data_IF_321440892792
#
_entry.id   IF_321440892792
#
_cell.length_a   1.000
_cell.length_b   1.000
_cell.length_c   1.000
_cell.angle_alpha   90.00
_cell.angle_beta   90.00
_cell.angle_gamma   90.00
#
_symmetry.space_group_name_H-M   'P 1'
#
loop_
_entity.id
_entity.type
_entity.pdbx_description
1 polymer ?
#
# COMPACT_ATOMS: atom_id res chain seq x y z
N UNK A 1 -1.83 -17.21 -5.14
CA UNK A 1 -2.18 -16.35 -4.33
C UNK A 1 -1.53 -15.89 -2.78
N UNK A 2 -1.48 -14.63 -2.53
CA UNK A 2 -0.84 -14.67 -0.84
C UNK A 2 -1.93 -13.07 -0.27
N UNK A 3 -1.36 -13.56 0.99
CA UNK A 3 -2.61 -12.33 1.80
C UNK A 3 -1.53 -11.21 2.32
N UNK A 4 -2.51 -10.35 2.39
CA UNK A 4 -1.36 -8.97 3.48
C UNK A 4 -0.88 -9.62 4.55
N UNK A 5 0.67 -8.77 4.33
CA UNK A 5 1.14 -8.78 6.19
C UNK A 5 1.07 -8.22 7.12
N UNK A 6 0.54 -7.33 6.67
CA UNK A 6 -0.34 -6.18 7.43
C UNK A 6 -1.50 -6.26 7.36
N UNK A 7 -1.60 -6.08 9.14
CA UNK A 7 -3.42 -6.48 9.02
C UNK A 7 -4.24 -5.45 9.06
N UNK A 8 -5.88 -5.15 9.07
CA UNK A 8 -6.38 -4.19 8.33
C UNK A 8 -6.47 -2.99 9.65
N UNK A 9 -6.50 -3.09 10.69
CA UNK A 9 -6.73 -2.18 11.48
C UNK A 9 -5.66 -2.29 11.87
N UNK A 10 -4.22 -2.39 12.07
CA UNK A 10 -2.68 -2.37 12.39
C UNK A 10 -1.61 -0.76 12.18
N UNK A 11 -3.28 0.17 11.89
CA UNK A 11 -2.67 1.63 11.36
C UNK A 11 -2.11 2.16 12.58
N UNK A 12 -2.32 1.75 13.40
CA UNK A 12 -1.78 2.52 15.35
C UNK A 12 -0.33 1.90 15.50
N UNK A 13 0.19 0.34 14.61
CA UNK A 13 1.23 0.27 14.69
C UNK A 13 2.29 1.63 13.63
N UNK A 14 1.91 2.38 12.66
CA UNK A 14 2.54 3.14 11.88
C UNK A 14 1.73 4.59 12.25
N UNK A 15 2.11 4.71 13.82
CA UNK A 15 1.34 6.42 13.93
C UNK A 15 1.45 7.29 12.93
N UNK A 16 2.49 7.85 12.43
CA UNK A 16 2.88 8.86 11.69
C UNK A 16 2.22 8.83 10.60
N UNK A 17 2.60 7.53 9.50
CA UNK A 17 1.17 7.21 8.71
C UNK A 17 0.30 6.91 8.60
N UNK A 18 -0.87 6.80 9.77
CA UNK A 18 -1.95 7.00 10.10
C UNK A 18 -2.39 8.15 10.41
N UNK A 19 -1.76 9.23 11.11
CA UNK A 19 -1.76 10.60 11.30
C UNK A 19 -1.96 11.03 9.77
N UNK A 20 -0.76 11.13 8.98
CA UNK A 20 -0.85 11.28 7.43
C UNK A 20 -1.95 11.38 6.68
N UNK A 21 -2.68 10.04 6.65
CA UNK A 21 -4.09 9.78 6.11
C UNK A 21 -4.95 10.61 6.70
N UNK A 22 -5.31 10.62 7.85
CA UNK A 22 -6.34 11.27 9.13
C UNK A 22 -6.29 12.47 8.42
N UNK A 23 -4.86 13.18 8.57
CA UNK A 23 -5.03 15.03 8.71
C UNK A 23 -5.18 15.21 6.97
N UNK A 24 -4.11 14.38 5.83
CA UNK A 24 -3.72 15.05 4.99
C UNK A 24 -4.11 14.14 3.75
N UNK A 25 -5.28 12.73 4.17
CA UNK A 25 -6.30 12.16 3.01
C UNK A 25 -5.22 11.28 2.96
N UNK A 26 -6.37 9.99 2.31
CA UNK A 26 -5.49 8.42 2.12
C UNK A 26 -4.62 8.87 0.58
N UNK A 27 -4.92 9.97 -0.10
CA UNK A 27 -4.46 10.03 -1.64
C UNK A 27 -2.83 10.67 -1.40
N UNK A 28 -2.80 11.08 -0.23
CA UNK A 28 -1.10 11.45 0.06
C UNK A 28 -0.41 9.96 0.24
N UNK A 29 -1.00 9.38 0.89
CA UNK A 29 -0.30 7.97 1.61
C UNK A 29 -0.49 6.99 -0.07
N UNK A 30 -1.17 6.86 -0.58
CA UNK A 30 -1.09 6.06 -1.89
C UNK A 30 -0.24 6.30 -2.73
N UNK A 31 0.12 7.61 -2.53
CA UNK A 31 0.80 8.63 -3.84
C UNK A 31 2.54 8.33 -3.17
N UNK A 32 2.59 8.26 -1.84
CA UNK A 32 4.21 7.93 -1.38
C UNK A 32 4.08 6.43 -1.43
N UNK A 33 2.93 5.38 -1.15
CA UNK A 33 3.33 4.24 -1.28
C UNK A 33 3.89 3.72 -2.67
N UNK A 34 3.35 4.23 -3.83
CA UNK A 34 2.94 3.94 -5.33
C UNK A 34 4.93 4.25 -5.19
N UNK A 35 5.49 5.97 -4.92
CA UNK A 35 6.88 5.98 -5.34
C UNK A 35 7.48 5.11 -4.22
N UNK A 36 7.18 4.77 -3.48
CA UNK A 36 7.92 3.33 -2.48
C UNK A 36 8.17 2.53 -3.51
N UNK A 37 7.13 2.11 -4.47
CA UNK A 37 6.86 0.32 -5.24
C UNK A 37 7.20 0.75 -6.31
N UNK A 38 7.08 1.58 -7.11
CA UNK A 38 7.59 1.56 -8.62
C UNK A 38 8.69 2.86 -9.02
N UNK A 39 9.00 3.31 -8.41
CA UNK A 39 9.75 4.67 -7.98
C UNK A 39 9.81 5.38 -9.06
N UNK A 40 9.07 7.26 -8.54
CA UNK A 40 8.89 8.40 -8.91
C UNK A 40 7.66 8.52 -9.51
N UNK A 41 6.38 7.21 -9.75
CA UNK A 41 5.40 6.83 -10.22
C UNK A 41 4.60 7.74 -8.99
N UNK A 42 3.99 8.41 -8.24
CA UNK A 42 3.61 8.20 -6.92
C UNK A 42 2.74 9.79 -7.13
N UNK A 43 3.00 10.55 -7.86
CA UNK A 43 1.70 12.07 -8.74
C UNK A 43 1.12 11.57 -9.24
N UNK A 44 0.85 10.25 -10.49
CA UNK A 44 -0.11 9.98 -10.49
C UNK A 44 -1.72 9.05 -9.74
N UNK A 45 -0.21 8.37 -8.54
CA UNK A 45 -1.47 7.34 -8.25
C UNK A 45 -2.43 8.52 -6.88
N UNK A 46 -1.45 9.64 -6.50
CA UNK A 46 -1.67 10.94 -5.92
C UNK A 46 -3.27 11.43 -6.73
N UNK A 47 -2.83 11.55 -7.97
CA UNK A 47 -4.10 12.41 -8.84
C UNK A 47 -5.29 11.62 -9.06
N UNK A 48 -5.34 10.54 -9.18
CA UNK A 48 -6.45 9.73 -9.09
C UNK A 48 -7.03 9.40 -7.84
N UNK A 49 -6.40 9.06 -6.82
CA UNK A 49 -6.69 9.18 -5.43
C UNK A 49 -7.69 10.29 -4.87
N UNK A 50 -7.33 11.33 -5.81
CA UNK A 50 -7.57 13.15 -5.23
C UNK A 50 -8.64 13.33 -6.65
N UNK A 51 -8.70 12.86 -7.04
CA UNK A 51 -9.87 13.32 -8.48
C UNK A 51 -10.90 12.47 -8.32
N UNK A 52 -11.00 11.00 -8.25
CA UNK A 52 -12.18 9.55 -8.04
C UNK A 52 -12.25 9.48 -6.41
N UNK A 53 -11.68 10.10 -5.56
CA UNK A 53 -11.86 9.61 -3.88
C UNK A 53 -11.92 8.37 -3.35
N UNK A 54 -12.51 7.66 -3.09
CA UNK A 54 -12.50 6.62 -2.78
C UNK A 54 -12.27 5.32 -3.69
N UNK A 55 -13.12 5.56 -5.41
CA UNK A 55 -13.02 4.44 -6.29
C UNK A 55 -11.57 4.96 -6.59
N UNK A 56 -10.95 6.04 -6.87
CA UNK A 56 -9.45 6.12 -6.96
C UNK A 56 -8.77 4.79 -6.26
N UNK A 57 -8.97 5.58 -4.76
CA UNK A 57 -8.31 4.78 -4.09
C UNK A 57 -8.29 3.24 -4.26
N UNK A 58 -9.55 2.95 -4.75
CA UNK A 58 -9.61 1.45 -4.79
C UNK A 58 -9.12 1.09 -5.68
N UNK A 59 -8.91 1.50 -7.35
CA UNK A 59 -8.03 1.43 -8.01
C UNK A 59 -6.75 0.97 -7.95
N UNK A 60 -5.92 2.11 -7.00
CA UNK A 60 -4.91 2.18 -6.69
C UNK A 60 -4.20 0.85 -5.85
N UNK A 61 -5.22 0.53 -4.69
CA UNK A 61 -5.08 -0.81 -4.22
C UNK A 61 -5.61 -2.05 -5.11
N UNK A 62 -5.99 -2.14 -5.78
CA UNK A 62 -5.97 -3.61 -7.16
C UNK A 62 -5.08 -3.30 -7.81
N UNK A 63 -4.25 -2.29 -8.46
CA UNK A 63 -2.88 -2.49 -8.28
C UNK A 63 -1.84 -2.75 -7.68
N UNK A 64 -1.68 -2.48 -6.28
CA UNK A 64 -0.92 -3.02 -5.51
C UNK A 64 -1.11 -4.29 -5.00
N UNK A 65 -2.28 -4.89 -5.03
CA UNK A 65 -2.36 -5.90 -5.10
C UNK A 65 -2.13 -6.84 -5.92
N UNK A 66 -2.49 -6.17 -7.34
CA UNK A 66 -1.85 -7.02 -8.41
C UNK A 66 -0.60 -7.34 -8.73
N UNK A 67 0.42 -6.59 -7.93
CA UNK A 67 2.01 -6.29 -7.99
C UNK A 67 2.41 -7.33 -7.60
N UNK A 68 1.78 -7.92 -5.82
CA UNK A 68 2.03 -9.01 -4.88
C UNK A 68 1.24 -10.14 -4.95
N UNK A 69 0.44 -9.97 -6.20
CA UNK A 69 -0.60 -11.36 -6.37
C UNK A 69 -1.34 -11.75 -4.94
N UNK A 70 -2.01 -10.24 -5.02
CA UNK A 70 -3.06 -10.81 -3.43
C UNK A 70 -4.25 -10.70 -3.62
N UNK A 71 -4.92 -11.28 -3.26
CA UNK A 71 -6.62 -11.81 -3.21
C UNK A 71 -7.13 -11.07 -2.93
N UNK A 72 -8.76 -10.49 -3.68
CA UNK A 72 -9.49 -9.67 -3.30
C UNK A 72 -10.30 -9.17 -4.83
N UNK A 73 -11.16 -8.81 -4.46
CA UNK A 73 -12.14 -7.80 -5.56
C UNK A 73 -12.06 -6.33 -5.61
N UNK A 74 -12.25 -5.67 -6.51
CA UNK A 74 -12.48 -3.94 -6.47
C UNK A 74 -13.89 -3.77 -5.89
N UNK A 75 -14.76 -4.25 -5.84
CA UNK A 75 -16.09 -4.05 -5.55
C UNK A 75 -15.67 -3.99 -4.06
N UNK A 76 -15.10 -5.00 -3.43
CA UNK A 76 -14.97 -5.04 -2.05
C UNK A 76 -13.80 -4.30 -1.46
N UNK A 77 -12.66 -3.54 -2.01
CA UNK A 77 -11.93 -2.28 -1.68
C UNK A 77 -12.68 -1.06 -2.16
N UNK A 78 -13.63 -0.45 -3.29
CA UNK A 78 -14.43 0.14 -2.95
C UNK A 78 -15.19 0.39 -1.76
N UNK A 79 -16.42 -0.78 -1.31
CA UNK A 79 -17.08 -0.94 -0.61
C UNK A 79 -16.19 -0.54 0.83
N UNK A 80 -14.88 -0.87 1.07
CA UNK A 80 -14.08 -0.70 2.14
C UNK A 80 -13.71 0.46 2.47
N UNK A 81 -13.31 1.46 1.23
CA UNK A 81 -12.64 2.86 1.12
C UNK A 81 -14.01 3.95 1.42
N UNK A 82 -15.01 3.37 1.01
CA UNK A 82 -16.21 4.13 1.25
C UNK A 82 -17.04 3.88 2.60
N UNK A 83 -17.04 2.51 3.62
CA UNK A 83 -17.12 2.44 4.39
C UNK A 83 -16.01 2.84 6.02
N UNK A 84 -15.93 4.32 5.37
CA UNK A 84 -14.34 5.06 6.86
C UNK A 84 -13.65 4.35 6.66
N UNK A 85 -13.38 3.12 6.14
CA UNK A 85 -11.86 2.67 6.52
C UNK A 85 -10.62 2.88 5.75
N UNK A 86 -10.97 4.25 5.07
CA UNK A 86 -9.67 4.64 4.02
C UNK A 86 -8.57 4.76 4.82
N UNK A 87 -8.15 5.38 5.95
CA UNK A 87 -6.89 5.46 6.34
C UNK A 87 -6.17 3.79 6.80
N UNK A 88 -7.11 3.59 7.16
CA UNK A 88 -7.01 2.17 7.96
C UNK A 88 -6.29 1.22 6.43
N UNK A 89 -6.89 1.29 5.61
CA UNK A 89 -6.50 0.71 4.04
C UNK A 89 -5.42 1.15 3.16
N UNK A 90 -5.24 2.52 3.37
CA UNK A 90 -3.77 3.14 2.89
C UNK A 90 -2.40 2.83 4.02
N UNK A 91 -2.47 2.82 4.90
CA UNK A 91 -1.57 2.26 5.76
C UNK A 91 -1.62 1.04 5.80
N UNK A 92 -1.82 0.28 5.89
CA UNK A 92 -1.86 -1.12 5.51
C UNK A 92 -1.20 -1.51 4.28
N UNK A 93 -1.71 -0.67 2.96
CA UNK A 93 -0.58 -0.96 1.72
C UNK A 93 0.36 -0.30 1.93
N UNK A 94 0.91 0.96 2.39
CA UNK A 94 1.71 1.68 2.70
C UNK A 94 2.85 0.62 3.28
N UNK A 95 2.36 0.00 4.90
CA UNK A 95 3.10 -1.48 5.54
C UNK A 95 3.70 -2.65 4.87
N UNK A 96 2.64 -2.71 3.74
CA UNK A 96 2.99 -3.82 2.87
C UNK A 96 3.50 -3.69 2.18
N UNK A 97 3.93 -2.36 1.36
CA UNK A 97 4.84 -1.96 0.02
C UNK A 97 6.33 -1.63 1.09
N UNK A 98 6.51 -1.56 2.23
CA UNK A 98 7.65 -1.37 3.20
C UNK A 98 8.11 -2.81 3.57
N UNK A 99 7.30 -3.88 3.81
CA UNK A 99 7.60 -4.83 4.31
C UNK A 99 8.19 -5.75 3.35
N UNK A 100 7.86 -5.53 1.94
CA UNK A 100 8.47 -6.35 0.79
C UNK A 100 9.56 -6.09 0.45
N UNK A 101 9.64 -4.52 0.34
CA UNK A 101 10.93 -3.41 0.35
C UNK A 101 11.85 -4.15 0.73
N UNK A 102 11.75 -4.38 2.41
CA UNK A 102 12.78 -4.49 3.44
C UNK A 102 13.14 -5.95 2.93
N UNK A 103 12.00 -7.19 2.69
CA UNK A 103 12.59 -8.13 2.37
C UNK A 103 13.36 -8.44 0.91
N UNK A 104 13.25 -7.52 -0.11
CA UNK A 104 14.23 -7.66 -1.23
C UNK A 104 15.55 -7.21 -0.58
N UNK A 105 15.15 -6.18 -0.07
CA UNK A 105 17.14 -5.77 0.38
C UNK A 105 17.75 -7.00 1.20
N UNK A 106 16.97 -7.69 2.28
CA UNK A 106 17.63 -8.99 3.02
C UNK A 106 18.23 -9.54 2.16
N UNK A 107 17.64 -10.30 1.20
CA UNK A 107 17.59 -10.88 0.02
C UNK A 107 19.31 -11.15 -0.72
N UNK A 108 19.22 -9.87 -1.19
CA UNK A 108 20.37 -9.04 -2.02
C UNK A 108 22.06 -9.24 -1.38
N UNK A 109 22.08 -8.86 0.69
CA UNK A 109 22.74 -8.74 1.57
C UNK A 109 23.37 -10.40 1.97
N UNK A 110 22.55 -11.64 1.63
CA UNK A 110 22.91 -12.88 2.15
C UNK A 110 23.72 -12.87 0.64
N UNK A 111 25.30 -13.10 1.39
CA UNK A 111 26.63 -13.91 0.09
C UNK A 111 26.03 -14.75 -0.21
N UNK A 112 26.20 -15.07 -1.46
CA UNK A 112 26.03 -16.64 -2.52
C UNK A 112 27.43 -17.27 -1.23
N UNK A 113 26.88 -18.36 -0.59
CA UNK A 113 27.43 -19.33 0.58
C UNK A 113 28.26 -19.94 -1.25
N UNK A 114 29.46 -19.98 -1.98
CA UNK A 114 30.00 -20.90 -2.51
C UNK A 114 30.54 -21.99 -2.17
N UNK A 115 29.61 -23.21 -2.86
CA UNK A 115 29.95 -24.59 -2.29
C UNK A 115 30.88 -24.59 -3.27
N UNK A 116 32.33 -25.31 -2.69
CA UNK A 116 33.05 -25.95 -2.77
C UNK A 116 33.42 -27.35 -3.09
#
# INVERSE_FOLDING_TARGET
>A
MSSWKAGLCDCTKALPVCCISCIATSAITQGLTANKMYDECGGWFFCIACILGPIGCAMNRREFRNEYNIEGSFANDCLMYCCCMGVCLSTQEFREVHFRTLSKHKQTEKPEEKEI
#
